data_IF_323716846538
#
_entry.id   IF_323716846538
#
_cell.length_a   1.000
_cell.length_b   1.000
_cell.length_c   1.000
_cell.angle_alpha   90.00
_cell.angle_beta   90.00
_cell.angle_gamma   90.00
#
_symmetry.space_group_name_H-M   'P 1'
#
loop_
_entity.id
_entity.type
_entity.pdbx_description
1 polymer ?
#
# COMPACT_ATOMS: atom_id res chain seq x y z
N UNK A 1 1.46 -0.26 21.83
CA UNK A 1 2.49 0.19 20.34
C UNK A 1 1.82 -0.46 19.43
N UNK A 2 0.59 0.11 18.15
CA UNK A 2 0.07 0.32 17.24
C UNK A 2 0.63 -0.10 16.30
N UNK A 3 0.86 -1.49 15.72
CA UNK A 3 1.35 -2.11 14.73
C UNK A 3 0.37 -1.82 13.39
N UNK A 4 1.34 -0.54 12.53
CA UNK A 4 0.62 -0.26 10.87
C UNK A 4 0.64 -1.47 10.10
N UNK A 5 0.15 -1.69 9.25
CA UNK A 5 -0.11 -2.33 8.39
C UNK A 5 0.31 -1.50 6.44
N UNK A 6 1.84 -2.29 6.51
CA UNK A 6 1.57 -1.51 5.35
C UNK A 6 1.67 -2.28 3.82
N UNK A 7 0.65 -1.69 2.87
CA UNK A 7 0.38 -2.22 1.73
C UNK A 7 0.74 -1.08 0.73
N UNK A 8 1.26 -2.48 0.05
CA UNK A 8 1.98 -2.07 -1.09
C UNK A 8 1.17 -2.48 -2.24
N UNK A 9 1.30 -0.95 -3.41
CA UNK A 9 0.44 -1.10 -4.50
C UNK A 9 1.36 -0.82 -5.36
N UNK A 10 1.85 -2.23 -6.45
CA UNK A 10 3.15 -2.42 -7.85
C UNK A 10 2.45 -1.48 -8.96
N UNK A 11 2.44 -0.49 -9.22
CA UNK A 11 1.99 0.32 -10.12
C UNK A 11 2.68 0.06 -11.61
N UNK A 12 2.08 0.91 -12.71
CA UNK A 12 2.91 0.51 -13.91
C UNK A 12 3.98 1.74 -13.83
N UNK A 13 3.70 3.00 -13.12
CA UNK A 13 4.48 4.03 -13.78
C UNK A 13 5.34 4.33 -12.07
N UNK A 14 4.31 4.38 -11.22
CA UNK A 14 4.80 4.53 -9.81
C UNK A 14 4.48 3.52 -9.23
N UNK A 15 5.29 3.00 -7.77
CA UNK A 15 4.99 2.23 -7.14
C UNK A 15 4.17 3.04 -5.65
N UNK A 16 3.36 2.59 -5.36
CA UNK A 16 2.25 3.34 -4.43
C UNK A 16 1.83 3.01 -2.95
N UNK A 17 2.51 3.43 -1.46
CA UNK A 17 2.18 2.51 -0.26
C UNK A 17 1.12 3.52 0.18
N UNK A 18 0.57 2.70 1.00
CA UNK A 18 -0.87 3.21 1.78
C UNK A 18 -0.31 2.53 3.59
N UNK A 19 -0.78 3.38 4.51
CA UNK A 19 -0.49 2.26 5.92
C UNK A 19 -2.03 2.42 6.72
N UNK A 20 -2.20 1.09 7.10
CA UNK A 20 -3.85 0.70 7.23
C UNK A 20 -2.99 0.55 8.97
N UNK A 21 -4.29 0.81 9.82
CA UNK A 21 -4.58 0.93 11.23
C UNK A 21 -3.88 -0.57 11.72
N UNK A 22 -4.89 -1.56 11.03
CA UNK A 22 -4.28 -2.87 10.70
C UNK A 22 -4.84 -4.19 9.39
N UNK A 23 -4.28 -5.05 9.04
CA UNK A 23 -5.16 -6.07 8.19
C UNK A 23 -6.19 -6.63 8.12
N UNK A 24 -6.73 -6.51 9.98
CA UNK A 24 -7.85 -6.93 10.30
C UNK A 24 -8.78 -5.77 9.95
N UNK A 25 -8.60 -4.77 10.09
CA UNK A 25 -9.48 -3.64 9.62
C UNK A 25 -9.70 -3.62 8.02
N UNK A 26 -8.65 -3.65 7.40
CA UNK A 26 -8.93 -3.73 5.87
C UNK A 26 -9.74 -5.01 5.47
N UNK A 27 -9.35 -6.01 5.86
CA UNK A 27 -10.37 -7.42 5.60
C UNK A 27 -11.80 -6.80 6.09
N UNK A 28 -11.94 -6.41 6.88
CA UNK A 28 -13.65 -5.87 7.39
C UNK A 28 -13.79 -4.96 6.63
N UNK A 29 -13.09 -3.74 6.31
CA UNK A 29 -13.26 -2.59 5.16
C UNK A 29 -13.10 -3.72 3.47
N UNK A 30 -12.59 -4.23 3.57
CA UNK A 30 -12.87 -5.08 2.15
C UNK A 30 -14.30 -5.95 1.64
N UNK A 31 -14.79 -6.33 2.85
CA UNK A 31 -16.00 -6.82 2.89
C UNK A 31 -17.02 -5.76 2.82
N UNK A 32 -17.16 -4.84 3.27
CA UNK A 32 -18.33 -3.50 3.01
C UNK A 32 -17.35 -2.21 2.50
N UNK A 33 -16.81 -1.89 1.79
CA UNK A 33 -15.94 -1.03 1.71
C UNK A 33 -16.68 0.52 1.28
N UNK A 34 -16.38 1.16 2.18
CA UNK A 34 -17.58 2.71 2.14
C UNK A 34 -16.57 3.76 2.52
N UNK A 35 -16.31 4.71 2.11
CA UNK A 35 -15.82 5.99 2.34
C UNK A 35 -15.19 6.62 3.66
N UNK A 36 -16.24 6.52 3.58
CA UNK A 36 -16.35 7.25 5.60
C UNK A 36 -15.94 5.78 6.50
N UNK A 37 -15.50 5.29 5.74
CA UNK A 37 -15.16 3.65 7.32
C UNK A 37 -13.53 4.14 6.80
N UNK A 38 -12.83 4.49 5.80
CA UNK A 38 -11.32 4.64 5.32
C UNK A 38 -10.86 5.10 6.61
N UNK A 39 -11.35 6.13 7.06
CA UNK A 39 -10.87 7.13 8.96
C UNK A 39 -10.31 6.10 9.73
N UNK A 40 -11.59 4.91 9.46
CA UNK A 40 -11.43 4.02 10.95
C UNK A 40 -9.89 2.96 10.46
N UNK A 41 -9.56 2.77 9.06
CA UNK A 41 -9.06 1.65 8.45
C UNK A 41 -7.99 2.16 8.38
N UNK A 42 -7.47 3.62 7.87
CA UNK A 42 -6.00 4.35 7.62
C UNK A 42 -5.56 4.74 8.39
N UNK A 43 -4.46 4.89 8.52
CA UNK A 43 -3.67 5.57 10.24
C UNK A 43 -3.71 6.83 9.44
N UNK A 44 -3.38 6.92 7.95
CA UNK A 44 -2.91 8.60 7.46
C UNK A 44 -3.77 8.22 5.92
N UNK A 45 -4.21 9.32 5.78
CA UNK A 45 -5.00 10.33 4.30
C UNK A 45 -4.24 10.69 3.21
N UNK A 46 -3.07 9.41 3.17
CA UNK A 46 -1.91 10.11 2.16
C UNK A 46 -1.18 8.57 1.86
N UNK A 47 -0.74 8.96 0.33
CA UNK A 47 -0.50 7.74 -0.71
C UNK A 47 0.94 8.34 -0.59
N UNK A 48 2.19 7.01 -0.12
CA UNK A 48 2.93 7.26 -0.22
C UNK A 48 3.56 6.65 -1.01
N UNK A 49 4.96 7.15 -1.72
CA UNK A 49 5.90 6.29 -2.55
C UNK A 49 7.40 6.41 -2.58
N UNK A 50 7.92 5.13 -3.15
CA UNK A 50 9.09 5.08 -2.48
C UNK A 50 9.95 6.78 -3.45
N UNK A 51 10.95 6.86 -3.13
CA UNK A 51 11.96 8.13 -3.24
C UNK A 51 12.31 7.88 -5.10
N UNK A 52 12.48 6.68 -5.47
CA UNK A 52 12.96 6.40 -6.82
C UNK A 52 11.61 6.30 -7.42
N UNK A 53 10.41 6.52 -6.93
CA UNK A 53 9.10 6.29 -7.73
C UNK A 53 9.10 4.55 -7.70
N UNK A 54 9.65 3.67 -7.35
CA UNK A 54 10.13 1.71 -7.77
C UNK A 54 10.47 1.51 -6.36
N UNK A 55 9.58 0.27 -6.08
CA UNK A 55 10.23 -0.79 -5.07
C UNK A 55 9.43 -0.34 -3.30
N UNK A 56 9.34 -1.10 -2.93
CA UNK A 56 8.36 -1.46 -1.54
C UNK A 56 9.41 -0.70 0.06
N UNK A 57 10.59 -0.39 -0.08
CA UNK A 57 11.05 -0.24 0.68
C UNK A 57 12.30 0.92 0.54
N UNK A 58 12.84 1.57 1.86
CA UNK A 58 13.30 2.89 1.71
C UNK A 58 13.12 3.73 1.99
N UNK A 59 13.32 5.23 1.53
CA UNK A 59 12.77 6.53 1.98
C UNK A 59 11.22 6.58 1.31
N UNK A 60 10.22 6.78 2.28
CA UNK A 60 9.35 7.10 1.41
C UNK A 60 8.65 8.71 1.62
N UNK A 61 8.14 9.00 -0.30
CA UNK A 61 7.83 10.88 0.47
C UNK A 61 6.03 10.42 0.13
N UNK A 62 5.23 11.38 0.20
CA UNK A 62 4.52 11.72 -0.57
C UNK A 62 4.03 11.51 -1.55
N UNK A 63 2.98 11.01 -2.50
CA UNK A 63 3.17 10.61 -3.66
C UNK A 63 2.64 11.97 -4.10
N UNK A 64 2.66 12.67 -5.22
CA UNK A 64 2.67 13.82 -6.18
C UNK A 64 1.33 13.27 -6.52
N UNK A 65 0.21 14.62 -6.89
CA UNK A 65 -0.80 14.61 -7.52
C UNK A 65 -0.85 13.63 -8.53
N UNK A 66 0.26 14.49 -9.33
CA UNK A 66 0.19 13.69 -11.06
C UNK A 66 0.81 12.49 -10.93
N UNK A 67 1.33 11.61 -9.75
CA UNK A 67 2.01 10.18 -9.67
C UNK A 67 0.39 9.22 -9.79
N UNK A 68 0.01 10.03 -8.70
CA UNK A 68 -1.37 9.48 -8.47
C UNK A 68 -2.20 9.28 -9.85
N UNK A 69 -2.44 10.36 -10.05
CA UNK A 69 -3.11 10.57 -11.89
C UNK A 69 -2.62 10.11 -13.04
N UNK A 70 -1.34 9.39 -13.27
CA UNK A 70 -0.86 8.38 -14.09
C UNK A 70 -1.28 7.46 -13.96
N UNK A 71 -1.40 6.76 -12.91
CA UNK A 71 -1.18 5.37 -11.85
C UNK A 71 -3.11 4.76 -12.18
N UNK A 72 -4.02 6.34 -11.84
CA UNK A 72 -5.56 5.61 -11.60
C UNK A 72 -6.04 6.61 -12.32
N UNK A 73 -5.90 7.81 -13.23
CA UNK A 73 -6.26 8.16 -13.96
C UNK A 73 -7.29 9.46 -13.44
N UNK A 74 -7.25 11.03 -14.04
CA UNK A 74 -7.74 11.94 -13.36
C UNK A 74 -8.77 12.12 -12.58
N UNK A 75 -8.84 13.21 -11.88
CA UNK A 75 -10.00 13.02 -11.10
C UNK A 75 -10.54 11.90 -9.79
N UNK A 76 -9.35 11.55 -9.42
CA UNK A 76 -9.68 10.80 -8.62
C UNK A 76 -9.04 11.17 -6.88
N UNK A 77 -10.24 11.18 -6.20
CA UNK A 77 -9.96 11.58 -4.91
C UNK A 77 -8.90 10.63 -3.72
N UNK A 78 -7.89 11.22 -3.04
CA UNK A 78 -6.97 10.43 -2.40
C UNK A 78 -7.92 9.11 -1.54
N UNK A 79 -8.87 9.02 -1.21
CA UNK A 79 -9.51 8.34 -0.54
C UNK A 79 -9.96 7.55 -1.50
N UNK A 80 -10.68 7.55 -2.90
CA UNK A 80 -10.78 6.31 -4.14
C UNK A 80 -9.14 5.99 -4.38
N UNK A 81 -8.41 6.29 -4.17
CA UNK A 81 -6.59 6.05 -4.69
C UNK A 81 -6.56 5.06 -3.33
N UNK A 82 -6.96 5.38 -2.03
CA UNK A 82 -6.49 4.35 -0.64
C UNK A 82 -6.88 3.13 -0.81
N UNK A 83 -8.50 3.50 -1.38
CA UNK A 83 -9.74 2.20 -2.09
C UNK A 83 -8.92 1.38 -2.73
N UNK A 84 -8.72 1.39 -3.58
CA UNK A 84 -7.84 1.00 -4.69
C UNK A 84 -6.64 0.55 -4.33
N UNK A 85 -5.83 1.31 -3.82
CA UNK A 85 -4.29 0.33 -3.25
C UNK A 85 -4.89 -0.91 -1.97
N UNK A 86 -5.74 -0.19 -1.19
CA UNK A 86 -6.17 -1.50 -0.23
C UNK A 86 -6.64 -2.75 -0.99
N UNK A 87 -7.52 -2.74 -2.24
CA UNK A 87 -8.06 -4.28 -2.58
C UNK A 87 -6.91 -4.40 -3.35
N UNK A 88 -6.56 -3.71 -4.32
CA UNK A 88 -5.31 -4.59 -5.45
C UNK A 88 -3.97 -4.48 -4.93
N UNK A 89 -3.24 -4.04 -3.90
CA UNK A 89 -2.39 -3.77 -3.11
C UNK A 89 -1.92 -5.25 -2.30
N UNK A 90 -1.03 -5.20 -1.91
CA UNK A 90 -0.35 -6.48 -1.28
C UNK A 90 -0.17 -6.21 0.53
N UNK A 91 -1.24 -6.33 1.60
CA UNK A 91 -0.21 -6.17 2.73
C UNK A 91 1.25 -6.50 2.86
N UNK A 92 2.13 -5.72 2.82
CA UNK A 92 3.34 -6.05 3.02
C UNK A 92 3.36 -5.67 4.96
N UNK A 93 2.48 -6.98 5.84
CA UNK A 93 2.88 -7.10 7.20
C UNK A 93 4.60 -7.10 7.64
N UNK A 94 5.13 -5.76 7.84
CA UNK A 94 6.16 -5.57 7.94
C UNK A 94 6.00 -5.91 10.14
N UNK A 95 5.74 -6.42 10.20
CA UNK A 95 6.00 -7.19 11.45
C UNK A 95 6.95 -6.95 11.49
N UNK A 96 7.86 -6.15 12.33
CA UNK A 96 9.01 -5.54 13.43
C UNK A 96 9.78 -6.63 14.02
N UNK A 97 9.77 -7.74 13.29
CA UNK A 97 10.84 -8.53 14.00
C UNK A 97 11.88 -8.93 12.46
N UNK A 98 12.58 -7.84 12.86
CA UNK A 98 13.96 -8.45 11.84
C UNK A 98 14.09 -9.35 11.97
N UNK A 99 13.92 -10.26 11.42
CA UNK A 99 14.56 -11.77 11.00
C UNK A 99 14.97 -11.67 9.86
N UNK A 100 16.31 -11.63 9.37
CA UNK A 100 17.04 -11.51 8.23
C UNK A 100 16.47 -13.00 8.22
N UNK A 101 16.27 -13.65 6.90
CA UNK A 101 16.49 -14.16 6.28
C UNK A 101 15.72 -14.74 4.76
N UNK A 102 16.51 -14.56 3.45
CA UNK A 102 15.87 -15.15 2.13
C UNK A 102 14.56 -15.03 1.60
N UNK A 103 15.00 -14.33 0.83
CA UNK A 103 13.77 -14.14 -0.70
C UNK A 103 12.66 -14.78 -0.48
N UNK A 104 11.72 -14.94 -0.60
CA UNK A 104 10.73 -16.03 -1.13
C UNK A 104 9.89 -14.95 -2.66
N UNK A 105 10.82 -15.05 -2.82
CA UNK A 105 10.94 -14.45 -4.61
C UNK A 105 11.45 -15.55 -5.91
N UNK A 106 10.73 -16.28 -6.17
CA UNK A 106 11.03 -16.90 -7.22
C UNK A 106 12.03 -18.30 -7.34
N UNK A 107 12.34 -19.55 -6.63
CA UNK A 107 12.62 -20.68 -7.40
C UNK A 107 11.93 -21.03 -8.46
N UNK A 108 11.87 -20.79 -9.40
CA UNK A 108 11.38 -21.44 -10.61
C UNK A 108 12.22 -22.49 -10.77
N UNK A 109 11.90 -23.68 -11.11
CA UNK A 109 12.74 -24.95 -11.42
C UNK A 109 13.52 -25.20 -13.10
N UNK A 110 14.81 -25.54 -13.11
CA UNK A 110 14.88 -26.27 -14.12
C UNK A 110 15.33 -27.35 -13.65
N UNK A 111 15.13 -28.57 -14.47
CA UNK A 111 14.93 -30.27 -14.29
C UNK A 111 16.92 -29.73 -14.82
#
# INVERSE_FOLDING_TARGET
MSTVTKYFYKGENTDLIVFAASEELVDEYLKNPSIGKLSEVVELFEVFTPQDGRGAEGELGAASKAQVENEFGKGKKIEEVIDLILRNGKPNSTTSSLKTKGGNAGTKAYN
#
